data_IF_783018994010
#
_entry.id   IF_783018994010
#
_cell.length_a   1.000
_cell.length_b   1.000
_cell.length_c   1.000
_cell.angle_alpha   90.00
_cell.angle_beta   90.00
_cell.angle_gamma   90.00
#
_symmetry.space_group_name_H-M   'P 1'
#
loop_
_entity.id
_entity.type
_entity.pdbx_description
1 polymer ?
#
# COMPACT_ATOMS: atom_id res chain seq x y z
N UNK A 1 -11.29 3.94 2.50
CA UNK A 1 -11.28 5.27 1.60
C UNK A 1 -10.75 4.70 0.30
N UNK A 2 -11.24 4.21 -1.06
CA UNK A 2 -10.97 4.23 -1.94
C UNK A 2 -10.52 5.06 -3.24
N UNK A 3 -9.93 4.81 -4.07
CA UNK A 3 -9.12 6.28 -4.64
C UNK A 3 -9.50 7.79 -4.00
N UNK A 4 -8.86 7.55 -2.66
CA UNK A 4 -8.48 8.86 -1.90
C UNK A 4 -7.38 9.64 -2.08
N UNK A 5 -7.21 10.58 -2.21
CA UNK A 5 -6.26 11.68 -2.21
C UNK A 5 -5.09 11.40 -1.37
N UNK A 6 -3.85 11.36 -1.93
CA UNK A 6 -2.43 10.71 -0.73
C UNK A 6 -1.67 12.25 -1.02
N UNK A 7 -0.83 12.51 0.45
CA UNK A 7 0.13 13.53 0.01
C UNK A 7 1.11 13.02 1.30
N UNK A 8 2.25 12.61 1.09
CA UNK A 8 3.60 12.12 1.97
C UNK A 8 4.21 13.48 1.88
N UNK A 9 4.80 13.56 3.19
CA UNK A 9 5.98 14.53 3.65
C UNK A 9 6.98 13.82 4.15
N UNK A 10 8.46 14.05 3.28
CA UNK A 10 9.42 13.58 3.79
C UNK A 10 10.12 14.82 5.46
N UNK A 11 10.37 13.92 5.87
CA UNK A 11 11.20 14.00 7.34
C UNK A 11 11.74 15.69 6.73
N UNK A 12 11.48 16.70 7.70
CA UNK A 12 11.25 18.08 7.95
C UNK A 12 11.19 18.82 6.67
N UNK A 13 10.75 18.39 5.59
CA UNK A 13 10.16 18.67 4.52
C UNK A 13 9.18 19.29 4.39
N UNK A 14 8.43 20.71 3.91
CA UNK A 14 7.23 20.67 3.71
C UNK A 14 7.22 20.66 1.85
N UNK A 15 7.88 19.81 1.31
CA UNK A 15 7.52 19.89 -0.22
C UNK A 15 7.14 18.41 -0.05
N UNK A 16 6.24 18.04 -0.81
CA UNK A 16 5.68 16.80 -0.84
C UNK A 16 6.57 15.33 -1.75
N UNK A 17 7.18 14.63 -1.07
CA UNK A 17 8.06 13.36 -1.55
C UNK A 17 7.45 12.72 -2.89
N UNK A 18 6.14 12.19 -2.35
CA UNK A 18 4.84 11.73 -3.43
C UNK A 18 3.51 12.00 -2.83
N UNK A 19 2.66 12.19 -4.32
CA UNK A 19 1.68 12.24 -4.22
C UNK A 19 0.88 11.04 -4.85
N UNK A 20 -0.31 11.04 -4.62
CA UNK A 20 -1.47 10.23 -5.41
C UNK A 20 -2.27 10.24 -4.84
N UNK A 21 -3.16 8.73 -5.54
CA UNK A 21 -4.05 7.64 -4.91
C UNK A 21 -4.39 7.03 -4.69
N UNK A 22 -5.15 6.14 -3.10
CA UNK A 22 -4.95 5.36 -2.99
C UNK A 22 -5.83 4.05 -3.80
N UNK A 23 -5.90 2.69 -3.87
CA UNK A 23 -6.37 1.70 -5.04
C UNK A 23 -7.85 1.46 -4.99
N UNK A 24 -8.38 0.91 -5.58
CA UNK A 24 -9.92 0.22 -5.32
C UNK A 24 -10.01 -0.10 -3.98
N UNK A 25 -8.70 -0.67 -3.27
CA UNK A 25 -9.11 -1.27 -1.19
C UNK A 25 -8.39 -0.41 -0.83
N UNK A 26 -8.12 0.99 -1.27
CA UNK A 26 -7.67 1.86 -0.14
C UNK A 26 -6.14 1.89 0.15
N UNK A 27 -5.58 1.17 -0.56
CA UNK A 27 -4.12 0.72 -0.41
C UNK A 27 -3.11 2.04 -1.11
N UNK A 28 -1.76 2.16 -0.89
CA UNK A 28 -0.69 3.21 -1.20
C UNK A 28 0.11 2.53 -0.67
N UNK A 29 1.26 2.51 -1.50
CA UNK A 29 2.57 1.83 -1.69
C UNK A 29 3.84 2.82 -1.57
N UNK A 30 4.59 3.95 -0.87
CA UNK A 30 5.52 4.31 -1.36
C UNK A 30 7.07 4.24 -0.69
N UNK A 31 7.97 4.30 -1.15
CA UNK A 31 9.66 3.55 -0.63
C UNK A 31 10.01 4.81 0.15
N UNK A 32 10.25 4.89 1.48
CA UNK A 32 10.92 5.96 2.15
C UNK A 32 12.48 5.74 2.19
N UNK A 33 13.32 6.93 1.90
CA UNK A 33 15.06 7.05 1.12
C UNK A 33 15.71 7.70 2.51
N UNK A 34 14.96 7.79 3.79
CA UNK A 34 15.63 8.46 4.63
C UNK A 34 14.77 8.06 5.80
N UNK A 35 15.74 8.24 7.38
CA UNK A 35 15.39 8.05 8.47
C UNK A 35 14.51 9.46 8.82
N UNK A 36 13.52 9.59 9.92
CA UNK A 36 13.22 10.35 10.34
C UNK A 36 11.45 10.59 10.60
N UNK A 37 10.94 11.45 10.88
CA UNK A 37 9.07 11.52 10.91
C UNK A 37 8.62 12.16 9.55
N UNK A 38 8.38 10.93 9.29
CA UNK A 38 7.26 11.09 8.12
C UNK A 38 5.92 11.69 8.36
N UNK A 39 5.42 12.59 7.63
CA UNK A 39 3.86 12.78 7.62
C UNK A 39 2.91 12.37 6.07
N UNK A 40 2.20 11.77 6.64
CA UNK A 40 1.09 11.16 5.54
C UNK A 40 -0.23 11.87 5.73
N UNK A 41 -0.66 12.67 4.95
CA UNK A 41 -1.96 13.11 4.86
C UNK A 41 -3.06 12.11 3.33
N UNK A 42 -4.34 11.48 4.01
CA UNK A 42 -5.19 11.43 3.40
C UNK A 42 -6.40 12.26 3.18
N UNK A 43 -7.05 12.79 2.39
CA UNK A 43 -8.31 13.14 1.54
C UNK A 43 -8.99 12.38 0.91
N UNK A 44 -10.46 12.32 1.24
CA UNK A 44 -11.35 11.01 0.75
C UNK A 44 -12.73 12.72 -0.16
N UNK A 45 -11.98 13.33 -0.02
CA UNK A 45 -13.01 14.16 -0.96
C UNK A 45 -14.00 15.02 -0.67
N UNK A 46 -14.71 14.38 0.56
CA UNK A 46 -15.74 14.57 1.41
C UNK A 46 -15.60 15.08 2.50
N UNK A 47 -14.55 15.91 2.68
CA UNK A 47 -14.32 17.10 3.75
C UNK A 47 -12.91 16.42 5.06
N UNK A 48 -13.20 14.74 5.12
CA UNK A 48 -12.22 13.56 5.71
C UNK A 48 -11.30 13.82 5.33
N UNK A 49 -10.12 14.66 6.39
CA UNK A 49 -9.07 14.92 6.11
C UNK A 49 -8.04 13.52 7.36
N UNK A 50 -6.94 12.70 7.25
CA UNK A 50 -6.63 12.27 7.80
C UNK A 50 -5.26 12.14 7.58
N UNK A 51 -4.67 12.43 8.86
CA UNK A 51 -3.16 12.92 8.84
C UNK A 51 -2.22 11.74 10.08
N UNK A 52 -1.32 11.35 9.28
CA UNK A 52 -0.53 10.24 9.98
C UNK A 52 0.91 10.37 10.37
N UNK A 53 1.35 10.29 11.47
CA UNK A 53 2.58 10.59 11.70
C UNK A 53 3.30 9.59 12.08
N UNK A 54 4.52 9.04 10.98
CA UNK A 54 5.10 7.87 11.19
C UNK A 54 6.71 8.02 11.78
N UNK A 55 7.83 7.78 12.48
CA UNK A 55 8.94 7.76 12.91
C UNK A 55 9.74 6.35 12.08
N UNK A 56 10.87 6.40 11.07
CA UNK A 56 11.44 5.69 10.82
C UNK A 56 12.59 5.94 11.59
N UNK A 57 13.03 4.98 12.41
CA UNK A 57 14.10 4.99 12.97
C UNK A 57 15.68 4.06 12.62
N UNK A 58 14.95 3.33 11.42
CA UNK A 58 16.03 2.26 10.41
C UNK A 58 15.77 2.53 9.12
N UNK A 59 16.34 2.13 8.45
CA UNK A 59 16.78 2.95 7.04
C UNK A 59 17.73 1.58 6.25
N UNK A 60 18.76 1.13 7.74
CA UNK A 60 19.49 0.08 7.26
C UNK A 60 19.21 -1.37 6.98
N UNK A 61 20.15 -1.89 5.52
CA UNK A 61 18.87 -2.81 4.66
C UNK A 61 17.91 -2.14 3.72
N UNK A 62 18.04 -0.77 3.08
CA UNK A 62 16.89 -1.05 2.57
C UNK A 62 16.02 -1.60 1.28
N UNK A 63 14.87 -1.65 2.38
CA UNK A 63 13.68 -2.74 1.62
C UNK A 63 14.08 -3.53 0.59
N UNK A 64 14.73 -4.92 0.44
CA UNK A 64 15.11 -5.89 -0.70
C UNK A 64 13.20 -5.79 -0.71
N UNK A 65 12.79 -5.24 -2.18
CA UNK A 65 11.78 -5.70 -2.89
C UNK A 65 11.03 -6.84 -1.91
N UNK A 66 9.83 -7.21 -1.52
CA UNK A 66 9.25 -8.07 -0.75
C UNK A 66 9.30 -9.06 -1.62
N UNK A 67 9.80 -10.87 -1.93
CA UNK A 67 9.92 -11.13 -2.85
C UNK A 67 8.31 -11.90 -3.12
N UNK A 68 8.16 -11.08 -4.08
CA UNK A 68 6.66 -11.66 -4.82
C UNK A 68 5.94 -12.58 -4.33
N UNK A 69 4.72 -12.58 -2.91
CA UNK A 69 4.50 -13.91 -2.39
C UNK A 69 4.64 -14.76 -3.41
N UNK A 70 5.37 -15.67 -3.63
CA UNK A 70 4.60 -17.18 -4.03
C UNK A 70 3.25 -16.91 -4.18
N UNK A 71 2.56 -17.44 -5.51
CA UNK A 71 1.76 -17.39 -5.98
C UNK A 71 1.15 -18.86 -5.18
N UNK A 72 0.55 -18.85 -4.20
CA UNK A 72 -0.38 -19.74 -2.98
C UNK A 72 -1.42 -20.10 -4.43
N UNK A 73 -0.69 -21.16 -5.30
CA UNK A 73 -1.56 -21.61 -5.83
C UNK A 73 -3.12 -22.41 -5.12
N UNK A 74 -3.97 -22.09 -4.83
CA UNK A 74 -4.66 -22.64 -4.39
C UNK A 74 -5.22 -24.00 -5.41
N UNK A 75 -4.88 -25.67 -5.18
CA UNK A 75 -5.00 -26.48 -5.35
C UNK A 75 -6.79 -26.25 -5.53
N UNK A 76 -7.64 -26.25 -6.44
CA UNK A 76 -8.37 -26.36 -6.80
C UNK A 76 -9.46 -27.68 -6.35
N UNK A 77 -10.26 -28.22 -5.33
CA UNK A 77 -10.43 -29.84 -5.11
C UNK A 77 -10.92 -30.48 -6.45
N UNK A 78 -10.64 -31.56 -7.15
CA UNK A 78 -11.14 -32.29 -8.42
C UNK A 78 -13.15 -32.02 -7.84
N UNK A 79 -13.96 -31.52 -8.28
CA UNK A 79 -15.08 -31.47 -8.27
C UNK A 79 -15.69 -33.06 -9.14
N UNK A 80 -16.83 -33.54 -8.82
CA UNK A 80 -17.08 -34.63 -9.08
C UNK A 80 -17.42 -34.71 -10.40
N UNK A 81 -16.38 -35.95 -10.94
CA UNK A 81 -16.94 -36.23 -12.51
C UNK A 81 -18.66 -37.12 -12.59
N UNK A 82 -19.71 -36.17 -13.17
CA UNK A 82 -20.61 -36.48 -13.76
C UNK A 82 -20.80 -36.74 -15.33
N UNK A 83 -20.66 -38.57 -15.35
CA UNK A 83 -20.19 -39.04 -16.68
C UNK A 83 -21.82 -38.81 -17.00
N UNK A 84 -22.23 -38.17 -18.24
CA UNK A 84 -22.85 -38.39 -19.20
C UNK A 84 -22.78 -39.19 -20.28
N UNK A 85 -22.98 -40.24 -20.69
CA UNK A 85 -23.20 -41.31 -21.53
C UNK A 85 -24.40 -41.13 -22.08
N UNK A 86 -24.73 -40.44 -23.63
CA UNK A 86 -26.11 -40.95 -24.35
C UNK A 86 -25.64 -39.33 -26.00
#
# INVERSE_FOLDING_TARGET
MSYADVEILGPGSDTPFQKGRTDRNGMFMFRPDQKGLWQIGLQDGMAHRLALERELTDVKNGYHAAKPAETVSRKTPPGPRVSLRG
#
